data_IF_666530106082
#
_entry.id   IF_666530106082
#
_cell.length_a   1.000
_cell.length_b   1.000
_cell.length_c   1.000
_cell.angle_alpha   90.00
_cell.angle_beta   90.00
_cell.angle_gamma   90.00
#
_symmetry.space_group_name_H-M   'P 1'
#
loop_
_entity.id
_entity.type
_entity.pdbx_description
1 polymer ?
#
# COMPACT_ATOMS: atom_id res chain seq x y z
N UNK A 1 -13.79 18.95 8.70
CA UNK A 1 -13.80 17.64 8.88
C UNK A 1 -14.39 16.69 7.54
N UNK A 2 -13.77 16.10 7.05
CA UNK A 2 -13.99 15.03 5.42
C UNK A 2 -14.37 14.27 6.09
N UNK A 3 -15.78 14.35 4.76
CA UNK A 3 -16.68 13.27 4.74
C UNK A 3 -16.30 12.39 3.94
N UNK A 4 -16.17 10.94 4.18
CA UNK A 4 -15.73 9.88 3.39
C UNK A 4 -16.59 8.74 3.55
N UNK A 5 -16.79 8.53 1.85
CA UNK A 5 -17.89 7.11 1.67
C UNK A 5 -16.51 6.17 1.45
N UNK A 6 -16.78 4.80 1.62
CA UNK A 6 -15.83 3.78 1.22
C UNK A 6 -16.79 2.83 0.34
N UNK A 7 -16.16 2.44 -0.88
CA UNK A 7 -16.08 1.63 -1.74
C UNK A 7 -15.27 0.17 -1.12
N UNK A 8 -16.29 -1.27 -1.17
CA UNK A 8 -15.63 -2.07 -0.31
C UNK A 8 -15.93 -2.45 0.76
N UNK A 9 -15.92 -3.89 1.10
CA UNK A 9 -17.07 -4.27 2.37
C UNK A 9 -15.73 -5.55 3.17
N UNK A 10 -14.65 -5.01 2.60
CA UNK A 10 -13.69 -6.51 3.56
C UNK A 10 -12.98 -6.09 4.46
N UNK A 11 -12.28 -6.70 4.90
CA UNK A 11 -11.19 -6.62 6.54
C UNK A 11 -10.61 -5.39 6.31
N UNK A 12 -10.32 -5.18 5.06
CA UNK A 12 -9.17 -4.06 4.82
C UNK A 12 -10.17 -2.66 5.00
N UNK A 13 -11.45 -2.95 4.57
CA UNK A 13 -12.38 -1.53 4.48
C UNK A 13 -12.81 -1.71 6.50
N UNK A 14 -12.83 -2.78 7.30
CA UNK A 14 -13.02 -2.56 8.73
C UNK A 14 -11.34 -2.08 9.48
N UNK A 15 -10.39 -2.61 8.47
CA UNK A 15 -9.13 -1.70 9.78
C UNK A 15 -8.74 -0.31 9.42
N UNK A 16 -9.49 -0.25 7.69
CA UNK A 16 -9.48 1.61 7.71
C UNK A 16 -10.49 2.28 8.83
N UNK A 17 -11.58 1.83 8.75
CA UNK A 17 -12.84 2.34 9.88
C UNK A 17 -12.06 2.47 11.23
N UNK A 18 -11.22 1.64 11.58
CA UNK A 18 -10.84 1.54 13.04
C UNK A 18 -9.62 2.55 12.99
N UNK A 19 -8.82 2.72 12.28
CA UNK A 19 -7.95 4.01 12.31
C UNK A 19 -8.69 5.10 11.84
N UNK A 20 -9.53 5.66 10.72
CA UNK A 20 -10.19 6.61 10.74
C UNK A 20 -10.95 7.24 11.82
N UNK A 21 -11.31 6.31 12.54
CA UNK A 21 -12.04 6.84 14.04
C UNK A 21 -10.84 7.59 14.98
N UNK A 22 -9.43 6.91 14.57
CA UNK A 22 -8.51 7.78 15.69
C UNK A 22 -8.35 9.03 14.28
N UNK A 23 -8.73 9.78 13.90
CA UNK A 23 -8.11 10.97 12.82
C UNK A 23 -9.79 11.78 12.48
N UNK A 24 -9.68 13.02 13.89
CA UNK A 24 -10.75 13.63 14.10
C UNK A 24 -10.94 14.39 13.25
N UNK A 25 -9.96 14.87 12.02
CA UNK A 25 -10.30 15.37 10.59
C UNK A 25 -11.30 14.38 9.62
N UNK A 26 -11.31 13.65 9.49
CA UNK A 26 -12.11 12.81 9.11
C UNK A 26 -13.63 12.25 9.51
N UNK A 27 -14.50 11.64 8.88
CA UNK A 27 -15.67 11.21 9.02
C UNK A 27 -16.13 10.10 7.99
N UNK A 28 -16.52 8.84 8.15
CA UNK A 28 -17.05 8.01 7.51
C UNK A 28 -18.45 7.92 7.53
N UNK A 29 -19.41 8.16 6.35
CA UNK A 29 -20.23 8.44 6.56
C UNK A 29 -21.28 7.41 5.63
N UNK A 30 -20.57 6.95 4.86
CA UNK A 30 -21.43 6.01 3.81
C UNK A 30 -20.21 5.16 3.55
N UNK A 31 -21.54 3.55 3.26
CA UNK A 31 -20.15 2.39 3.00
C UNK A 31 -21.52 1.76 1.33
N UNK A 32 -20.67 1.66 0.55
CA UNK A 32 -21.15 1.64 -0.63
C UNK A 32 -20.85 0.12 -1.33
N UNK A 33 -21.72 -0.66 -1.88
CA UNK A 33 -21.26 -1.75 -2.67
C UNK A 33 -22.40 -1.92 -3.50
N UNK A 34 -22.23 -2.58 -4.80
CA UNK A 34 -23.36 -3.13 -5.77
C UNK A 34 -24.37 -3.49 -5.20
N UNK A 35 -24.40 -4.30 -4.60
CA UNK A 35 -25.48 -5.18 -4.04
C UNK A 35 -25.87 -4.25 -2.52
N UNK A 36 -26.95 -3.77 -2.36
CA UNK A 36 -28.03 -2.53 -1.76
C UNK A 36 -27.66 -3.50 -0.18
N UNK A 37 -28.16 -4.78 -0.35
CA UNK A 37 -28.60 -5.63 1.14
C UNK A 37 -27.05 -5.60 1.75
N UNK A 38 -26.29 -6.22 1.35
CA UNK A 38 -24.96 -5.89 1.64
C UNK A 38 -24.35 -4.73 1.80
N UNK A 39 -24.48 -3.47 1.31
CA UNK A 39 -24.25 -2.03 1.71
C UNK A 39 -24.83 -1.88 3.21
N UNK A 40 -25.83 -2.29 3.22
CA UNK A 40 -26.77 -1.77 4.22
C UNK A 40 -26.37 -3.39 5.68
N UNK A 41 -26.08 -4.64 5.28
CA UNK A 41 -25.15 -4.84 6.52
C UNK A 41 -24.59 -4.74 7.15
N UNK A 42 -23.39 -4.47 5.70
CA UNK A 42 -22.08 -3.88 5.93
C UNK A 42 -22.24 -2.86 7.12
N UNK A 43 -22.88 -1.32 6.97
CA UNK A 43 -23.00 -0.48 7.50
C UNK A 43 -23.82 -0.08 8.71
N UNK A 44 -24.69 -1.31 8.90
CA UNK A 44 -25.06 -1.49 10.47
C UNK A 44 -24.29 -2.58 11.56
N UNK A 45 -23.64 -3.35 10.52
CA UNK A 45 -22.37 -4.03 11.31
C UNK A 45 -21.51 -2.97 11.43
N UNK A 46 -20.49 -1.98 10.70
CA UNK A 46 -19.69 -1.36 11.59
C UNK A 46 -19.98 0.29 12.24
N UNK A 47 -21.06 0.27 12.21
CA UNK A 47 -22.16 1.61 13.13
C UNK A 47 -21.94 2.83 11.77
N UNK A 48 -21.62 2.61 10.31
CA UNK A 48 -21.71 3.55 9.35
C UNK A 48 -23.40 4.32 8.84
N UNK A 49 -23.26 5.23 9.01
CA UNK A 49 -24.97 5.89 9.27
C UNK A 49 -25.29 5.77 7.83
N UNK A 50 -25.11 5.90 6.67
CA UNK A 50 -25.57 5.71 5.57
C UNK A 50 -25.30 4.23 4.24
N UNK A 51 -25.97 4.02 3.23
CA UNK A 51 -25.19 2.77 2.76
C UNK A 51 -26.11 3.44 1.14
N UNK A 52 -24.87 3.13 0.25
CA UNK A 52 -25.47 3.36 -1.39
C UNK A 52 -25.47 2.24 -2.12
N UNK A 53 -26.08 1.81 -3.30
CA UNK A 53 -25.70 0.84 -3.89
C UNK A 53 -25.35 1.31 -5.42
N UNK A 54 -26.15 2.80 -5.88
CA UNK A 54 -25.79 3.23 -7.28
C UNK A 54 -24.42 4.16 -7.00
N UNK A 55 -23.24 3.99 -7.44
CA UNK A 55 -22.24 4.61 -7.41
C UNK A 55 -22.21 6.37 -8.04
N UNK A 56 -23.53 6.52 -9.48
CA UNK A 56 -23.22 7.52 -9.83
C UNK A 56 -24.55 8.78 -8.46
N UNK A 57 -25.43 8.33 -8.37
CA UNK A 57 -26.01 8.70 -7.31
C UNK A 57 -25.03 9.10 -5.96
N UNK A 58 -24.31 8.38 -5.32
CA UNK A 58 -23.70 8.73 -4.52
C UNK A 58 -21.63 9.75 -4.61
N UNK A 59 -21.64 9.16 -5.95
CA UNK A 59 -20.91 10.54 -6.66
C UNK A 59 -21.14 11.99 -6.73
N UNK A 60 -22.66 11.97 -6.98
CA UNK A 60 -23.25 13.13 -6.93
C UNK A 60 -23.45 14.05 -5.95
N UNK A 61 -23.15 13.10 -4.41
CA UNK A 61 -23.85 13.86 -3.42
C UNK A 61 -23.13 14.61 -3.20
N UNK A 62 -23.66 15.74 -2.74
CA UNK A 62 -22.66 16.78 -2.30
C UNK A 62 -22.49 16.57 -0.62
N UNK A 63 -22.99 15.63 0.12
CA UNK A 63 -22.97 14.91 1.23
C UNK A 63 -21.84 13.65 1.33
N UNK A 64 -20.48 14.08 0.51
CA UNK A 64 -19.27 13.27 0.29
C UNK A 64 -18.07 14.01 -0.33
N UNK A 65 -17.34 14.39 0.14
CA UNK A 65 -15.86 14.85 -0.23
C UNK A 65 -14.80 13.99 -0.46
N UNK A 66 -14.76 12.89 -0.13
CA UNK A 66 -14.26 11.79 -0.43
C UNK A 66 -14.66 10.23 -0.59
N UNK A 67 -13.81 9.59 -1.14
CA UNK A 67 -13.47 8.37 -1.47
C UNK A 67 -12.98 7.71 -1.01
N UNK A 68 -12.96 6.63 -0.17
CA UNK A 68 -12.00 5.07 0.08
C UNK A 68 -12.17 4.33 -0.81
N UNK A 69 -11.11 3.71 -1.45
CA UNK A 69 -11.70 2.92 -2.62
C UNK A 69 -10.70 1.35 -2.11
N UNK A 70 -11.94 0.02 -1.67
CA UNK A 70 -10.93 -0.85 -1.20
C UNK A 70 -11.21 -2.26 -1.89
N UNK A 71 -11.34 -1.62 -2.98
CA UNK A 71 -12.26 -2.92 -3.98
C UNK A 71 -11.38 -3.38 -4.66
N UNK A 72 -11.25 -5.14 -5.37
CA UNK A 72 -10.34 -5.54 -6.50
C UNK A 72 -9.10 -4.77 -7.07
N UNK A 73 -8.31 -4.66 -6.99
CA UNK A 73 -7.25 -3.98 -7.23
C UNK A 73 -7.36 -3.27 -8.96
N UNK A 74 -8.03 -4.45 -10.02
CA UNK A 74 -8.09 -4.55 -11.10
C UNK A 74 -8.88 -3.42 -11.66
N UNK A 75 -10.02 -2.86 -10.47
CA UNK A 75 -10.85 -1.61 -10.82
C UNK A 75 -10.52 -0.78 -9.63
N UNK A 76 -9.85 -0.29 -9.57
CA UNK A 76 -9.00 0.34 -8.87
C UNK A 76 -9.48 1.61 -9.44
N UNK A 77 -8.44 1.77 -10.84
CA UNK A 77 -8.75 2.86 -11.80
C UNK A 77 -10.02 3.46 -12.04
N UNK A 78 -11.02 2.50 -12.59
CA UNK A 78 -12.17 2.46 -13.05
C UNK A 78 -13.02 3.59 -12.10
N UNK A 79 -13.12 3.01 -10.76
CA UNK A 79 -13.55 3.74 -9.81
C UNK A 79 -12.93 5.07 -9.22
N UNK A 80 -11.71 5.02 -9.39
CA UNK A 80 -11.21 6.20 -9.07
C UNK A 80 -11.08 7.61 -10.14
N UNK A 81 -11.11 6.99 -11.55
CA UNK A 81 -11.32 7.93 -12.31
C UNK A 81 -12.17 8.46 -12.20
N UNK A 82 -13.69 8.21 -12.32
CA UNK A 82 -14.87 8.21 -11.95
C UNK A 82 -15.03 9.29 -10.81
N UNK A 83 -14.51 8.84 -9.45
CA UNK A 83 -14.51 9.75 -8.38
C UNK A 83 -13.90 11.16 -8.46
N UNK A 84 -12.58 10.98 -9.52
CA UNK A 84 -12.24 11.79 -10.07
C UNK A 84 -12.70 13.06 -10.69
N UNK A 85 -13.70 12.57 -11.59
CA UNK A 85 -14.53 13.11 -12.41
C UNK A 85 -15.39 13.88 -11.75
N UNK A 86 -16.15 13.40 -10.82
CA UNK A 86 -17.07 13.56 -10.15
C UNK A 86 -16.77 14.73 -9.01
N UNK A 87 -15.27 15.10 -8.86
CA UNK A 87 -15.38 16.43 -8.28
C UNK A 87 -14.61 16.11 -6.79
N UNK A 88 -14.57 14.53 -6.63
CA UNK A 88 -14.18 13.78 -5.21
C UNK A 88 -12.70 13.64 -5.18
N UNK A 89 -12.41 14.42 -3.52
CA UNK A 89 -10.69 13.24 -3.20
C UNK A 89 -10.91 11.85 -3.58
N UNK A 90 -9.98 11.39 -3.59
CA UNK A 90 -9.23 9.85 -3.47
C UNK A 90 -8.15 9.41 -2.39
N UNK A 91 -8.60 8.90 -1.68
CA UNK A 91 -7.62 7.74 -1.26
C UNK A 91 -7.82 6.12 -1.33
N UNK A 92 -7.18 5.58 -2.33
CA UNK A 92 -7.29 4.37 -2.89
C UNK A 92 -5.96 3.23 -2.69
N UNK A 93 -6.63 2.10 -2.12
CA UNK A 93 -6.18 1.03 -1.73
C UNK A 93 -4.83 0.77 -2.21
N UNK A 94 -3.34 -0.02 -1.58
CA UNK A 94 -2.32 -0.15 -2.80
C UNK A 94 -2.80 -1.60 -3.29
N UNK A 95 -2.13 -1.80 -4.45
CA UNK A 95 -1.59 -0.93 -5.55
C UNK A 95 -2.84 0.24 -5.93
N UNK A 96 -2.08 1.40 -6.59
CA UNK A 96 -3.49 2.15 -6.15
C UNK A 96 -4.14 2.06 -7.41
N UNK A 97 -3.35 1.45 -8.64
CA UNK A 97 -3.84 0.99 -9.77
C UNK A 97 -2.80 0.58 -10.41
N UNK A 98 -3.09 -0.80 -11.59
CA UNK A 98 -1.93 -1.78 -11.72
C UNK A 98 -0.71 -1.37 -12.75
N UNK A 99 -1.10 -0.16 -13.23
CA UNK A 99 0.02 0.46 -14.46
C UNK A 99 0.39 1.87 -14.23
N UNK A 100 1.59 2.67 -14.37
CA UNK A 100 2.23 3.45 -14.27
C UNK A 100 1.29 4.23 -15.79
N UNK A 101 0.79 4.07 -16.16
CA UNK A 101 0.15 4.67 -17.15
C UNK A 101 -1.42 4.93 -16.98
N UNK A 102 -1.76 4.23 -15.83
CA UNK A 102 -3.09 4.19 -15.44
C UNK A 102 -2.94 5.60 -14.24
N UNK A 103 -1.59 5.21 -13.62
CA UNK A 103 -1.58 6.31 -12.52
C UNK A 103 -1.63 7.75 -13.21
N UNK A 104 -0.42 7.70 -13.99
CA UNK A 104 -0.39 9.35 -14.49
C UNK A 104 -1.70 9.53 -15.33
N UNK A 105 -2.77 8.80 -15.80
CA UNK A 105 -3.92 9.33 -16.62
C UNK A 105 -4.46 10.22 -14.93
N UNK A 106 -4.57 9.34 -13.90
CA UNK A 106 -5.89 9.26 -13.00
C UNK A 106 -5.22 10.64 -12.38
N UNK A 107 -3.77 11.00 -12.26
CA UNK A 107 -3.33 12.06 -11.40
C UNK A 107 -3.28 13.22 -12.77
N UNK A 108 -3.62 13.23 -13.71
CA UNK A 108 -3.86 14.30 -14.80
C UNK A 108 -5.14 14.40 -14.23
N UNK A 109 -5.94 13.33 -14.51
CA UNK A 109 -7.36 14.33 -13.69
C UNK A 109 -7.53 14.95 -12.90
N UNK A 110 -6.91 14.79 -11.57
CA UNK A 110 -6.86 14.74 -10.68
C UNK A 110 -7.08 16.31 -10.70
N UNK A 111 -5.27 16.75 -11.24
CA UNK A 111 -4.96 17.78 -11.50
C UNK A 111 -5.91 19.14 -11.99
N UNK A 112 -6.75 18.52 -13.19
CA UNK A 112 -7.75 19.76 -13.72
C UNK A 112 -9.29 19.53 -12.86
N UNK A 113 -9.35 18.56 -11.85
CA UNK A 113 -10.27 18.57 -11.46
C UNK A 113 -10.19 19.31 -9.54
N UNK A 114 -8.62 19.55 -9.66
CA UNK A 114 -8.46 20.72 -8.32
C UNK A 114 -8.44 19.37 -6.91
N UNK A 115 -9.13 17.98 -7.17
CA UNK A 115 -8.92 17.22 -6.37
C UNK A 115 -7.83 16.27 -6.13
N UNK A 116 -7.42 15.67 -4.23
CA UNK A 116 -6.93 14.69 -4.26
C UNK A 116 -6.90 13.69 -4.60
N UNK A 117 -5.83 13.01 -5.27
CA UNK A 117 -5.52 11.58 -5.38
C UNK A 117 -4.44 11.02 -4.17
N UNK A 118 -4.72 10.16 -3.43
CA UNK A 118 -3.49 9.61 -2.74
C UNK A 118 -3.58 7.94 -2.80
N UNK A 119 -2.78 7.71 -2.78
CA UNK A 119 -2.16 5.85 -2.50
C UNK A 119 -2.27 5.42 -0.50
N UNK A 120 -2.93 4.74 -0.84
CA UNK A 120 -3.10 4.25 0.91
C UNK A 120 -2.03 3.47 1.20
N UNK A 121 -1.02 4.00 0.93
CA UNK A 121 0.47 2.38 1.07
C UNK A 121 1.05 2.80 2.78
N UNK A 122 0.45 2.33 3.18
CA UNK A 122 0.02 2.66 4.77
C UNK A 122 2.23 2.67 5.16
N UNK A 123 3.12 1.76 5.10
CA UNK A 123 3.99 1.90 5.36
C UNK A 123 4.57 3.19 4.89
N UNK A 124 4.79 3.79 3.68
CA UNK A 124 5.34 4.99 3.32
C UNK A 124 4.99 6.37 4.12
N UNK A 125 4.14 6.02 4.72
CA UNK A 125 3.50 7.06 5.80
C UNK A 125 4.10 7.01 6.79
N UNK A 126 4.47 5.76 7.57
CA UNK A 126 5.21 5.26 8.74
C UNK A 126 6.06 6.01 9.15
N UNK A 127 6.17 6.93 10.02
CA UNK A 127 7.61 7.88 10.93
C UNK A 127 8.70 6.78 11.37
N UNK A 128 8.19 5.88 11.28
CA UNK A 128 9.09 4.30 11.70
C UNK A 128 9.95 4.15 10.29
N UNK A 129 9.31 3.95 9.20
CA UNK A 129 10.27 3.65 7.89
C UNK A 129 11.23 4.65 7.87
N UNK A 130 10.50 6.02 8.46
CA UNK A 130 11.31 7.05 7.75
C UNK A 130 12.50 7.15 8.90
N UNK A 131 12.39 6.45 10.03
CA UNK A 131 13.32 6.95 11.34
C UNK A 131 14.70 5.91 10.66
N UNK A 132 14.25 4.75 10.15
CA UNK A 132 14.84 3.40 9.74
C UNK A 132 16.09 3.85 8.39
N UNK A 133 15.32 5.02 7.58
CA UNK A 133 16.10 5.38 6.67
C UNK A 133 17.24 5.88 7.17
N UNK A 134 16.55 7.29 7.96
CA UNK A 134 17.72 8.31 8.90
C UNK A 134 18.80 7.32 9.53
N UNK A 135 18.54 6.19 10.42
CA UNK A 135 19.42 5.49 10.92
C UNK A 135 20.35 4.70 9.98
N UNK A 136 19.95 3.91 8.44
CA UNK A 136 20.64 3.62 8.00
C UNK A 136 22.22 4.79 7.25
N UNK A 137 21.27 5.79 6.46
CA UNK A 137 22.16 6.79 6.06
C UNK A 137 23.48 7.29 7.37
N UNK A 138 23.56 7.33 8.54
CA UNK A 138 24.26 6.87 9.77
C UNK A 138 25.21 6.20 9.51
N UNK A 139 25.33 4.91 8.73
CA UNK A 139 26.05 4.07 8.81
C UNK A 139 27.27 3.82 7.42
N UNK A 140 26.92 5.13 6.48
CA UNK A 140 27.93 5.29 5.72
C UNK A 140 27.18 5.05 4.35
N UNK A 141 28.06 4.44 3.06
CA UNK A 141 27.51 3.55 1.74
C UNK A 141 26.81 2.31 1.97
N UNK A 142 25.11 2.72 1.47
CA UNK A 142 24.73 0.86 1.65
C UNK A 142 25.44 0.28 0.36
N UNK A 143 25.57 -1.12 0.66
CA UNK A 143 25.99 -1.92 -0.18
C UNK A 143 25.00 -2.94 -1.00
N UNK A 144 24.43 -2.84 0.12
CA UNK A 144 22.98 -4.44 -0.04
C UNK A 144 21.95 -4.26 1.04
N UNK A 145 20.62 -4.22 0.38
CA UNK A 145 19.84 -4.76 1.22
C UNK A 145 18.72 -5.31 1.12
N UNK A 146 17.73 -6.18 2.08
CA UNK A 146 17.11 -7.59 1.72
C UNK A 146 15.71 -6.51 2.40
N UNK A 147 14.37 -7.21 1.75
CA UNK A 147 13.53 -6.86 1.98
C UNK A 147 12.76 -7.80 2.50
N UNK A 148 11.73 -8.47 3.27
CA UNK A 148 10.44 -9.46 2.92
C UNK A 148 9.54 -9.32 3.62
N UNK A 149 8.68 -9.49 3.33
CA UNK A 149 7.26 -9.76 3.30
C UNK A 149 6.58 -11.02 2.77
N UNK A 150 6.66 -11.66 3.76
CA UNK A 150 6.09 -13.15 3.73
C UNK A 150 5.09 -13.77 4.90
N UNK A 151 4.02 -13.59 4.31
CA UNK A 151 2.61 -14.04 5.25
C UNK A 151 1.94 -15.24 4.70
N UNK A 152 1.82 -16.16 5.16
CA UNK A 152 0.57 -17.08 4.53
C UNK A 152 -0.68 -16.66 4.69
N UNK A 153 -1.65 -16.51 3.61
CA UNK A 153 -2.69 -16.55 2.92
C UNK A 153 -3.68 -17.31 3.82
N UNK A 154 -4.52 -16.90 4.89
CA UNK A 154 -5.49 -17.94 5.60
C UNK A 154 -6.64 -18.46 4.28
N UNK A 155 -6.77 -17.77 2.91
CA UNK A 155 -7.54 -17.83 2.23
C UNK A 155 -6.87 -19.09 1.37
N UNK A 156 -5.20 -19.46 1.28
CA UNK A 156 -4.61 -20.73 0.47
C UNK A 156 -5.19 -21.76 0.57
N UNK A 157 -5.65 -22.19 1.67
CA UNK A 157 -6.02 -23.47 1.15
C UNK A 157 -7.39 -23.59 0.76
N UNK A 158 -7.99 -22.83 0.26
CA UNK A 158 -9.51 -22.71 -0.30
C UNK A 158 -8.64 -22.92 -2.18
N UNK A 159 -7.56 -22.51 -2.47
CA UNK A 159 -7.45 -22.09 -3.65
C UNK A 159 -6.84 -23.77 -3.52
N UNK A 160 -5.81 -24.64 -2.62
CA UNK A 160 -5.57 -25.93 -2.77
C UNK A 160 -6.52 -26.77 -3.05
N UNK A 161 -7.86 -26.49 -2.14
CA UNK A 161 -9.34 -26.96 -2.49
C UNK A 161 -9.82 -26.92 -3.99
N UNK A 162 -9.35 -25.94 -5.00
CA UNK A 162 -9.91 -25.48 -6.00
C UNK A 162 -11.10 -24.60 -6.38
N UNK A 163 -11.28 -23.76 -4.75
CA UNK A 163 -12.22 -22.50 -5.08
C UNK A 163 -11.35 -21.26 -5.31
N UNK A 164 -12.19 -20.34 -6.41
CA UNK A 164 -11.32 -19.13 -6.55
C UNK A 164 -11.30 -18.34 -5.55
N UNK A 165 -10.14 -17.73 -5.34
CA UNK A 165 -10.64 -16.80 -4.09
C UNK A 165 -9.88 -15.16 -5.14
N UNK A 166 -10.13 -14.23 -4.84
CA UNK A 166 -10.27 -13.15 -5.50
C UNK A 166 -9.14 -12.48 -5.44
N UNK A 167 -8.31 -12.57 -4.06
CA UNK A 167 -6.91 -12.03 -3.73
C UNK A 167 -5.68 -13.18 -4.64
N UNK A 168 -5.78 -13.98 -4.93
CA UNK A 168 -5.37 -15.02 -5.84
C UNK A 168 -5.82 -15.40 -7.17
N UNK A 169 -6.61 -14.31 -7.61
CA UNK A 169 -7.39 -14.06 -8.96
C UNK A 169 -6.44 -12.93 -10.19
N UNK A 170 -5.76 -13.85 -10.90
CA UNK A 170 -4.81 -12.50 -12.14
C UNK A 170 -5.90 -11.52 -12.31
N UNK A 171 -7.01 -12.22 -13.07
CA UNK A 171 -7.78 -11.45 -14.09
C UNK A 171 -8.49 -9.75 -12.55
N UNK A 172 -8.24 -9.65 -11.27
CA UNK A 172 -8.91 -9.33 -10.22
C UNK A 172 -7.46 -8.41 -9.81
N UNK A 173 -6.12 -8.66 -9.94
CA UNK A 173 -4.76 -8.36 -10.10
C UNK A 173 -4.38 -8.84 -8.69
N UNK A 174 -5.07 -10.04 -8.52
CA UNK A 174 -4.12 -10.84 -7.59
C UNK A 174 -2.82 -11.60 -7.65
N UNK A 175 -2.19 -11.69 -6.45
CA UNK A 175 -0.69 -12.65 -6.45
C UNK A 175 0.11 -11.99 -5.24
N UNK A 176 0.56 -12.67 -5.20
CA UNK A 176 1.77 -12.18 -4.05
C UNK A 176 2.78 -10.46 -4.40
N UNK A 177 2.69 -10.50 -5.32
CA UNK A 177 3.84 -9.43 -6.02
C UNK A 177 2.95 -8.29 -5.47
N UNK A 178 1.39 -7.63 -6.52
CA UNK A 178 0.71 -6.87 -5.98
C UNK A 178 0.13 -6.54 -4.46
N UNK A 179 0.07 -7.62 -3.80
CA UNK A 179 -0.51 -7.92 -2.38
C UNK A 179 0.64 -7.28 -1.66
N UNK A 180 2.12 -8.10 -1.32
CA UNK A 180 2.95 -8.03 -0.44
C UNK A 180 4.47 -7.26 -0.98
N UNK A 181 4.57 -7.97 -1.80
CA UNK A 181 5.72 -7.36 -2.84
C UNK A 181 5.72 -5.79 -2.69
N UNK A 182 4.75 -5.37 -3.08
CA UNK A 182 4.49 -4.20 -3.29
C UNK A 182 5.03 -3.23 -2.32
N UNK A 183 4.87 -3.85 -0.84
CA UNK A 183 5.17 -3.03 0.41
C UNK A 183 6.87 -3.47 -0.18
N UNK A 184 7.59 -4.14 -0.48
CA UNK A 184 9.06 -4.12 -0.17
C UNK A 184 9.32 -3.26 -1.59
N UNK A 185 8.80 -3.18 -1.99
CA UNK A 185 9.15 -2.36 -3.77
C UNK A 185 9.22 -0.77 -2.80
N UNK A 186 7.89 -0.38 -2.13
CA UNK A 186 7.65 0.98 -1.44
C UNK A 186 8.77 1.32 -0.62
N UNK A 187 9.11 0.40 0.39
CA UNK A 187 10.26 0.87 1.19
C UNK A 187 11.63 1.01 0.64
N UNK A 188 12.02 -0.17 -0.56
CA UNK A 188 13.10 0.24 -0.93
C UNK A 188 13.00 1.86 -2.04
N UNK A 189 12.00 2.00 -2.46
CA UNK A 189 11.73 3.17 -3.30
C UNK A 189 11.89 4.41 -2.38
N UNK A 190 11.18 4.15 -0.89
CA UNK A 190 10.98 5.71 -0.05
C UNK A 190 12.21 5.55 0.50
N UNK A 191 12.80 4.24 0.79
CA UNK A 191 14.89 4.55 0.84
C UNK A 191 15.53 5.33 0.03
N UNK A 192 15.49 4.27 -1.11
CA UNK A 192 16.98 4.11 -1.87
C UNK A 192 16.07 5.04 -3.25
N UNK A 193 15.06 5.54 -3.82
CA UNK A 193 14.86 5.65 -5.15
C UNK A 193 14.57 4.69 -6.08
N UNK A 194 14.19 5.02 -7.33
CA UNK A 194 13.69 4.17 -8.08
C UNK A 194 15.40 3.20 -7.98
N UNK A 195 15.24 2.11 -9.05
CA UNK A 195 16.37 1.25 -9.44
C UNK A 195 16.70 1.51 -10.81
N UNK A 196 18.14 1.28 -11.15
CA UNK A 196 18.33 1.67 -12.66
C UNK A 196 17.64 0.26 -13.01
N UNK A 197 17.52 -1.10 -12.96
CA UNK A 197 17.14 -2.10 -13.60
C UNK A 197 16.72 -2.97 -12.32
N UNK A 198 15.86 -3.91 -12.41
CA UNK A 198 15.74 -5.33 -11.75
C UNK A 198 15.02 -6.17 -12.39
N UNK A 199 15.09 -7.24 -11.55
CA UNK A 199 14.07 -8.29 -12.43
C UNK A 199 14.26 -9.40 -11.51
N UNK A 200 13.16 -9.93 -11.38
CA UNK A 200 12.54 -10.63 -10.62
C UNK A 200 12.36 -12.42 -11.01
N UNK A 201 11.62 -13.07 -10.23
CA UNK A 201 10.89 -14.91 -10.39
C UNK A 201 10.20 -14.91 -9.34
N UNK A 202 8.67 -15.83 -10.13
CA UNK A 202 7.86 -16.07 -9.28
C UNK A 202 7.71 -17.55 -9.32
N UNK A 203 7.07 -18.05 -8.00
CA UNK A 203 6.37 -19.72 -8.25
C UNK A 203 5.11 -19.12 -8.63
N UNK A 204 4.20 -19.78 -9.58
CA UNK A 204 3.12 -19.50 -9.61
C UNK A 204 2.45 -21.15 -8.90
N UNK A 205 0.76 -20.55 -8.72
CA UNK A 205 -0.06 -21.08 -8.00
C UNK A 205 -1.13 -21.82 -8.88
N UNK A 206 -1.96 -23.03 -8.43
CA UNK A 206 -3.14 -23.32 -9.56
C UNK A 206 -3.74 -21.94 -9.81
N UNK A 207 -4.11 -22.12 -10.60
CA UNK A 207 -5.11 -20.45 -11.02
C UNK A 207 -4.08 -19.27 -12.00
N UNK A 208 -2.84 -19.26 -11.83
CA UNK A 208 -1.79 -18.77 -12.21
C UNK A 208 -1.35 -17.45 -11.91
N UNK A 209 -2.20 -17.36 -10.75
CA UNK A 209 -1.43 -16.23 -9.59
C UNK A 209 0.13 -16.52 -9.50
N UNK A 210 0.71 -15.68 -9.04
CA UNK A 210 2.62 -15.78 -8.50
C UNK A 210 1.81 -16.12 -6.99
N UNK A 211 2.17 -17.24 -6.50
CA UNK A 211 2.19 -17.15 -4.80
C UNK A 211 3.13 -16.84 -4.11
N UNK A 212 4.56 -17.06 -4.75
CA UNK A 212 5.65 -15.75 -4.06
C UNK A 212 6.57 -15.64 -5.37
N UNK A 213 7.36 -14.79 -4.67
CA UNK A 213 8.41 -14.17 -5.58
C UNK A 213 9.61 -13.76 -4.70
N UNK A 214 10.74 -13.52 -5.78
CA UNK A 214 11.85 -12.60 -5.34
C UNK A 214 12.73 -11.88 -6.54
N UNK A 215 12.70 -10.50 -6.36
CA UNK A 215 13.56 -9.76 -7.42
C UNK A 215 14.72 -9.48 -6.81
N UNK A 216 15.62 -8.60 -7.98
CA UNK A 216 16.90 -8.12 -7.36
C UNK A 216 16.72 -6.84 -8.27
N UNK A 217 17.18 -5.67 -7.40
CA UNK A 217 17.29 -4.39 -7.59
C UNK A 217 18.68 -3.84 -7.59
N UNK A 218 18.89 -3.11 -9.05
CA UNK A 218 20.40 -2.93 -8.79
C UNK A 218 20.53 -1.66 -9.15
N UNK A 219 21.36 -0.71 -8.34
CA UNK A 219 21.21 0.91 -8.23
C UNK A 219 22.92 0.80 -8.43
N UNK A 220 23.48 0.49 -9.56
CA UNK A 220 25.38 1.21 -9.81
C UNK A 220 25.97 0.61 -8.41
N UNK A 221 25.74 1.47 -7.42
CA UNK A 221 26.54 1.37 -6.08
C UNK A 221 26.13 0.10 -4.87
N UNK A 222 24.90 -0.32 -5.17
CA UNK A 222 24.10 -1.28 -4.24
C UNK A 222 23.17 -2.16 -4.88
N UNK A 223 22.93 -3.57 -4.16
CA UNK A 223 22.12 -4.41 -4.57
C UNK A 223 20.87 -4.40 -3.39
N UNK A 224 19.69 -4.65 -4.07
CA UNK A 224 18.38 -4.74 -3.00
C UNK A 224 17.54 -6.31 -3.56
N UNK A 225 17.63 -7.03 -2.57
CA UNK A 225 16.76 -8.68 -2.64
C UNK A 225 15.76 -7.85 -1.98
N UNK A 226 14.34 -8.55 -2.92
CA UNK A 226 13.26 -8.45 -2.37
C UNK A 226 12.54 -9.67 -2.52
N UNK A 227 11.82 -10.39 -1.22
CA UNK A 227 11.18 -11.31 -1.15
C UNK A 227 9.90 -11.20 -0.32
N UNK A 228 8.82 -12.07 -1.01
CA UNK A 228 7.55 -11.60 -1.11
C UNK A 228 6.50 -13.50 -1.01
N UNK A 229 5.78 -13.48 -0.31
CA UNK A 229 4.49 -14.90 -0.20
C UNK A 229 3.62 -14.63 0.61
N UNK A 230 2.89 -15.26 -0.23
CA UNK A 230 1.23 -15.37 0.25
C UNK A 230 1.15 -17.12 0.60
N UNK A 231 2.03 -17.53 0.26
CA UNK A 231 1.90 -19.50 0.17
C UNK A 231 2.82 -20.12 1.12
N UNK A 232 3.86 -19.16 1.84
CA UNK A 232 4.57 -19.47 3.18
C UNK A 232 4.98 -18.06 3.89
N UNK A 233 5.22 -18.42 5.30
CA UNK A 233 5.97 -17.46 6.38
C UNK A 233 7.09 -16.96 6.61
N UNK A 234 7.49 -16.05 7.20
CA UNK A 234 8.82 -15.84 7.58
C UNK A 234 8.75 -14.60 8.43
N UNK A 235 9.40 -14.33 8.86
CA UNK A 235 9.96 -13.49 10.05
C UNK A 235 10.68 -12.99 9.82
N UNK A 236 11.31 -12.78 8.72
CA UNK A 236 12.24 -11.70 8.34
C UNK A 236 11.75 -10.42 7.81
N UNK A 237 11.87 -9.27 8.60
CA UNK A 237 11.21 -8.10 8.20
C UNK A 237 12.36 -7.18 6.99
N UNK A 238 13.22 -6.88 7.60
CA UNK A 238 14.42 -6.25 6.51
C UNK A 238 15.84 -6.37 7.03
N UNK A 239 16.78 -5.84 6.05
CA UNK A 239 17.98 -5.76 6.75
C UNK A 239 18.77 -4.40 5.98
N UNK A 240 19.51 -3.58 5.77
CA UNK A 240 20.63 -2.75 5.17
C UNK A 240 21.69 -2.91 5.92
N UNK A 241 22.75 -3.52 4.51
CA UNK A 241 24.17 -3.60 4.81
C UNK A 241 25.04 -2.24 4.33
N UNK A 242 25.28 -1.40 5.43
CA UNK A 242 26.55 -0.23 5.44
C UNK A 242 27.74 -0.52 5.50
N UNK A 243 28.45 0.00 4.53
CA UNK A 243 30.42 0.09 5.37
C UNK A 243 30.65 0.42 6.55
N UNK A 244 30.06 0.83 7.36
CA UNK A 244 30.16 1.18 8.89
C UNK A 244 29.34 0.25 9.67
N UNK A 245 28.18 -0.62 9.51
CA UNK A 245 27.27 -1.31 10.22
C UNK A 245 26.25 -2.14 9.45
N UNK A 246 25.00 -2.84 9.87
CA UNK A 246 24.70 -3.34 9.90
C UNK A 246 23.30 -2.97 10.35
N UNK A 247 22.02 -2.70 9.58
CA UNK A 247 20.88 -2.27 10.46
C UNK A 247 19.77 -2.89 10.18
N UNK A 248 19.41 -3.93 11.46
CA UNK A 248 18.32 -4.85 10.61
C UNK A 248 16.56 -4.24 11.45
N UNK A 249 15.33 -4.71 10.67
CA UNK A 249 14.43 -4.44 11.07
C UNK A 249 13.09 -5.38 11.30
N UNK A 250 12.12 -5.54 11.87
CA UNK A 250 11.04 -6.27 12.25
C UNK A 250 10.36 -6.36 11.41
N UNK A 251 9.87 -5.35 10.18
CA UNK A 251 8.66 -5.39 9.55
C UNK A 251 9.30 -4.15 8.35
N UNK A 252 8.60 -4.37 6.98
CA UNK A 252 8.86 -3.56 5.65
C UNK A 252 6.98 -2.76 5.72
N UNK A 253 6.01 -3.64 6.47
CA UNK A 253 4.88 -2.95 6.77
C UNK A 253 4.45 -1.51 7.80
N UNK A 254 5.00 -2.72 8.67
CA UNK A 254 4.75 -2.44 10.34
C UNK A 254 5.96 -2.14 10.90
N UNK A 255 6.71 -1.04 10.62
CA UNK A 255 8.09 -1.55 11.32
C UNK A 255 7.76 -1.35 13.25
N UNK A 256 7.92 -1.74 14.17
CA UNK A 256 7.83 -1.70 15.70
C UNK A 256 9.66 -1.53 16.53
N UNK A 257 10.56 -1.90 15.51
CA UNK A 257 12.04 -1.84 16.12
C UNK A 257 12.94 -1.66 14.65
N UNK A 258 14.33 -1.55 15.55
CA UNK A 258 15.67 -2.30 14.60
C UNK A 258 16.53 -2.28 15.60
N UNK A 259 17.49 -2.73 15.22
CA UNK A 259 18.60 -3.06 15.50
C UNK A 259 19.94 -2.65 14.73
N UNK A 260 20.76 -1.66 15.36
CA UNK A 260 21.80 -1.09 14.77
C UNK A 260 23.08 -1.89 15.48
N UNK A 261 23.87 -2.80 14.74
CA UNK A 261 25.25 -3.34 14.71
C UNK A 261 26.75 -2.76 14.15
N UNK A 262 27.06 -1.91 14.88
CA UNK A 262 28.89 -1.74 14.07
C UNK A 262 29.70 -2.78 13.93
N UNK A 263 30.44 -2.13 13.10
CA UNK A 263 31.13 -3.34 12.68
C UNK A 263 32.43 -3.62 14.05
N UNK A 264 32.88 -2.84 14.89
CA UNK A 264 33.32 -2.84 15.84
C UNK A 264 32.25 -3.31 17.66
N UNK A 265 31.18 -4.24 16.97
CA UNK A 265 30.67 -4.91 17.70
C UNK A 265 29.36 -3.93 18.35
N UNK A 266 29.43 -3.18 19.05
CA UNK A 266 28.44 -2.32 19.21
C UNK A 266 27.01 -2.59 18.93
N UNK A 267 25.60 -2.63 19.47
CA UNK A 267 24.89 -2.62 19.36
C UNK A 267 23.76 -1.79 19.75
N UNK A 268 23.21 -1.32 19.16
CA UNK A 268 22.35 -0.44 19.40
C UNK A 268 21.04 -0.49 19.09
N UNK A 269 19.39 -0.92 19.76
CA UNK A 269 18.13 -1.16 20.00
C UNK A 269 17.56 0.00 19.79
N UNK A 270 16.21 0.05 18.66
CA UNK A 270 15.39 0.75 18.74
C UNK A 270 13.73 1.09 18.70
N UNK A 271 13.09 0.55 19.44
CA UNK A 271 11.60 1.10 19.40
C UNK A 271 11.05 2.08 18.98
N UNK A 272 10.17 1.88 17.79
CA UNK A 272 9.24 2.89 17.46
C UNK A 272 7.52 3.20 18.34
N UNK A 273 7.69 3.61 18.96
CA UNK A 273 6.65 3.96 19.29
C UNK A 273 5.16 4.22 18.68
N UNK A 274 4.34 3.97 18.17
CA UNK A 274 3.12 4.21 17.19
C UNK A 274 1.91 4.21 17.32
N UNK A 275 1.12 4.52 16.59
CA UNK A 275 -0.59 3.32 16.79
C UNK A 275 -0.41 2.12 16.16
N UNK A 276 -1.64 1.67 17.19
CA UNK A 276 -1.56 0.09 16.67
C UNK A 276 -2.12 -0.76 15.28
N UNK A 277 -2.66 0.50 14.53
CA UNK A 277 -2.88 0.82 13.18
C UNK A 277 -2.16 1.56 12.60
N UNK A 278 -1.41 1.67 12.01
CA UNK A 278 -0.58 2.26 11.22
C UNK A 278 -1.54 3.41 9.83
N UNK A 279 -2.50 2.50 9.74
CA UNK A 279 -3.19 3.59 8.34
C UNK A 279 -3.29 4.94 8.63
N UNK A 280 -3.69 5.00 10.21
CA UNK A 280 -3.85 6.30 10.50
C UNK A 280 -2.45 7.49 10.16
N UNK A 281 -1.80 7.29 9.99
CA UNK A 281 -0.77 7.89 8.93
C UNK A 281 -0.88 8.45 7.64
N UNK A 282 -1.46 7.46 7.41
CA UNK A 282 -1.97 7.61 5.71
C UNK A 282 -3.40 8.65 5.28
N UNK A 283 -4.11 8.06 6.65
CA UNK A 283 -5.35 8.93 6.25
C UNK A 283 -5.06 10.47 6.96
N UNK A 284 -4.44 10.91 8.07
CA UNK A 284 -3.92 12.03 8.69
C UNK A 284 -3.18 12.75 7.10
N UNK A 285 -2.18 12.11 6.41
CA UNK A 285 -1.70 12.46 5.17
C UNK A 285 -2.79 13.06 4.19
N UNK A 286 -3.84 12.09 4.04
CA UNK A 286 -4.61 12.67 2.85
C UNK A 286 -5.14 13.67 3.68
N UNK A 287 -5.98 14.07 4.42
CA UNK A 287 -6.20 14.81 5.33
C UNK A 287 -5.79 16.46 5.18
N UNK A 288 -4.43 16.16 5.82
CA UNK A 288 -3.94 17.28 5.59
C UNK A 288 -3.89 17.75 4.15
N UNK A 289 -2.97 17.17 2.68
CA UNK A 289 -3.44 17.47 1.47
C UNK A 289 -4.66 18.03 0.91
N UNK A 290 -5.43 17.81 1.70
CA UNK A 290 -7.23 17.99 1.21
C UNK A 290 -7.61 19.75 2.22
N UNK A 291 -6.71 19.92 3.32
CA UNK A 291 -6.41 21.11 3.83
C UNK A 291 -5.53 22.29 2.59
N UNK A 292 -5.15 21.57 2.31
CA UNK A 292 -3.26 22.27 1.55
C UNK A 292 -2.36 22.26 1.93
N UNK A 293 -1.90 21.47 3.38
CA UNK A 293 -0.63 21.26 4.10
C UNK A 293 0.34 20.61 3.20
N UNK A 294 0.59 21.37 2.52
CA UNK A 294 2.19 20.66 1.41
C UNK A 294 1.17 20.14 0.39
N UNK A 295 2.23 19.99 -0.90
CA UNK A 295 1.89 19.25 -2.06
C UNK A 295 1.98 17.84 -2.08
N UNK A 296 0.85 17.16 -3.07
CA UNK A 296 0.73 16.05 -3.39
C UNK A 296 1.93 15.49 -4.35
N UNK A 297 2.55 16.07 -5.20
CA UNK A 297 3.85 15.72 -5.92
C UNK A 297 4.73 14.71 -5.64
N UNK A 298 5.20 14.82 -3.77
CA UNK A 298 6.30 13.90 -3.87
C UNK A 298 5.70 12.27 -3.58
N UNK A 299 4.44 12.48 -2.98
CA UNK A 299 3.51 10.93 -2.95
C UNK A 299 3.15 10.48 -4.07
N UNK A 300 2.99 11.28 -5.61
CA UNK A 300 2.78 10.90 -6.87
C UNK A 300 4.07 10.26 -6.91
N UNK A 301 5.03 10.86 -6.64
CA UNK A 301 6.39 10.40 -7.26
C UNK A 301 6.68 9.55 -6.69
N UNK A 302 6.71 8.62 -5.58
CA UNK A 302 6.75 7.55 -4.94
C UNK A 302 6.13 6.46 -5.71
N UNK A 303 4.56 6.77 -5.65
CA UNK A 303 4.09 5.82 -6.25
C UNK A 303 4.08 5.45 -7.49
N UNK A 304 4.27 6.01 -8.26
CA UNK A 304 4.65 6.41 -10.24
C UNK A 304 6.20 5.23 -9.88
N UNK A 305 6.83 5.42 -9.07
CA UNK A 305 8.40 5.04 -8.84
C UNK A 305 8.15 3.46 -8.63
N UNK A 306 7.27 3.46 -7.74
CA UNK A 306 6.87 1.74 -6.86
C UNK A 306 5.82 1.11 -8.39
N UNK A 307 4.94 1.28 -8.76
CA UNK A 307 4.21 1.29 -10.28
C UNK A 307 5.00 0.98 -10.77
N UNK A 308 6.42 1.71 -11.38
CA UNK A 308 7.54 1.16 -12.44
C UNK A 308 7.83 0.00 -12.22
N UNK A 309 8.75 -0.05 -11.16
CA UNK A 309 9.59 -1.37 -10.26
C UNK A 309 8.73 -2.39 -9.98
N UNK A 310 7.26 -2.20 -9.84
CA UNK A 310 6.51 -3.43 -9.86
C UNK A 310 6.03 -3.89 -11.64
N UNK A 311 5.92 -3.11 -12.59
CA UNK A 311 5.47 -3.68 -13.54
C UNK A 311 7.09 -4.50 -14.01
N UNK A 312 8.21 -3.76 -13.55
CA UNK A 312 9.00 -4.15 -14.44
C UNK A 312 9.79 -5.65 -14.34
N UNK A 313 9.38 -5.57 -12.85
CA UNK A 313 9.20 -7.34 -11.96
C UNK A 313 8.62 -8.13 -12.86
N UNK A 314 7.35 -7.93 -12.99
CA UNK A 314 6.28 -8.65 -14.39
C UNK A 314 6.58 -9.21 -15.01
N UNK A 315 6.92 -8.34 -15.76
CA UNK A 315 7.97 -8.20 -17.32
C UNK A 315 9.04 -9.19 -17.27
N UNK A 316 9.78 -9.40 -16.06
CA UNK A 316 10.42 -10.63 -15.89
C UNK A 316 10.18 -11.85 -15.65
N UNK A 317 8.95 -12.06 -15.26
CA UNK A 317 8.42 -13.21 -14.99
C UNK A 317 7.75 -13.96 -15.91
#
# INVERSE_FOLDING_TARGET
>A
MIRIATIGTSTITRTFLDAAAAVPEVTVTTAYSRDGDHARRFAAETGIPGSASDLDALLASADIDAVYIASPNAIHFAQALRTVEAGKHVLVEKPAVLTPADFATLTDAAARTGVIVLEAMRNAYDPALAAIADLSAQLGPVRRASFAYCQRSARYDKVLAGERVNIFDPALGGGALYDLGVYCVSAMVSMFGEPERVSGWAVPIPGGADGCGAALAYNGEYIVDLSYSKITASARGGEIQSERGTLTFDSVAEPRSARVTMLDGTVTEHAFDGPRNNMVHEIRRFAELIDGDGGVARDHARTLATLRVVEAIRASL
#
